data_IF_894711675340
#
_entry.id   IF_894711675340
#
_cell.length_a   1.000
_cell.length_b   1.000
_cell.length_c   1.000
_cell.angle_alpha   90.00
_cell.angle_beta   90.00
_cell.angle_gamma   90.00
#
_symmetry.space_group_name_H-M   'P 1'
#
loop_
_entity.id
_entity.type
_entity.pdbx_description
1 polymer ?
#
# COMPACT_ATOMS: atom_id res chain seq x y z
N UNK A 1 9.15 -6.96 10.78
CA UNK A 1 8.81 -6.39 11.62
C UNK A 1 7.34 -6.33 11.47
N UNK A 2 6.78 -5.98 10.91
CA UNK A 2 5.67 -5.42 10.15
C UNK A 2 5.04 -7.10 9.71
N UNK A 3 5.64 -7.72 9.03
CA UNK A 3 5.07 -9.00 8.85
C UNK A 3 4.89 -10.08 10.30
N UNK A 4 5.70 -10.22 11.18
CA UNK A 4 5.23 -10.32 12.28
C UNK A 4 4.22 -10.20 13.32
N UNK A 5 3.64 -9.11 13.20
CA UNK A 5 2.50 -8.01 13.15
C UNK A 5 1.57 -8.45 12.58
N UNK A 6 1.62 -8.75 11.14
CA UNK A 6 0.81 -9.37 10.57
C UNK A 6 0.32 -11.01 10.61
N UNK A 7 1.56 -11.65 11.16
CA UNK A 7 1.35 -13.41 11.10
C UNK A 7 1.18 -13.53 12.44
N UNK A 8 1.36 -12.86 13.73
CA UNK A 8 0.99 -12.91 14.62
C UNK A 8 -0.68 -12.58 14.71
N UNK A 9 -1.34 -11.79 14.00
CA UNK A 9 -2.66 -11.18 13.70
C UNK A 9 -3.28 -11.95 12.54
N UNK A 10 -2.94 -13.03 11.94
CA UNK A 10 -3.29 -13.91 10.92
C UNK A 10 -4.16 -14.69 11.83
N UNK A 11 -3.25 -15.83 12.82
CA UNK A 11 -4.28 -17.02 13.75
C UNK A 11 -5.58 -15.89 14.62
N UNK A 12 -5.57 -14.96 15.19
CA UNK A 12 -6.06 -14.25 16.11
C UNK A 12 -7.32 -13.51 15.14
N UNK A 13 -6.47 -12.81 13.54
CA UNK A 13 -7.82 -12.29 12.63
C UNK A 13 -8.34 -12.93 12.12
N UNK A 14 -8.28 -14.28 11.77
CA UNK A 14 -8.86 -15.64 11.02
C UNK A 14 -10.28 -15.57 11.96
N UNK A 15 -10.27 -15.56 13.19
CA UNK A 15 -10.85 -15.96 14.27
C UNK A 15 -12.69 -14.91 14.59
N UNK A 16 -11.82 -13.54 14.56
CA UNK A 16 -13.14 -12.30 14.50
C UNK A 16 -12.86 -11.17 14.04
N UNK A 17 -13.43 -10.86 12.85
CA UNK A 17 -13.03 -9.46 12.26
C UNK A 17 -11.85 -9.53 11.66
N UNK A 18 -11.20 -10.36 10.65
CA UNK A 18 -9.62 -10.05 10.13
C UNK A 18 -9.66 -8.68 9.53
N UNK A 19 -10.46 -8.41 8.42
CA UNK A 19 -9.97 -6.47 7.82
C UNK A 19 -9.70 -5.59 8.71
N UNK A 20 -11.00 -5.46 9.77
CA UNK A 20 -10.89 -4.54 10.73
C UNK A 20 -9.38 -4.45 11.09
N UNK A 21 -8.76 -5.50 11.69
CA UNK A 21 -7.41 -5.66 13.11
C UNK A 21 -6.66 -5.45 11.55
N UNK A 22 -6.87 -5.59 10.52
CA UNK A 22 -5.47 -5.25 9.39
C UNK A 22 -5.58 -3.91 9.09
N UNK A 23 -6.55 -3.22 8.99
CA UNK A 23 -6.62 -2.31 8.27
C UNK A 23 -6.48 -1.09 9.51
N UNK A 24 -7.09 -1.23 11.49
CA UNK A 24 -6.08 -0.76 12.31
C UNK A 24 -4.43 -0.40 12.16
N UNK A 25 -4.21 -1.82 12.11
CA UNK A 25 -2.75 -1.72 11.77
C UNK A 25 -2.04 -0.93 11.35
N UNK A 26 -2.68 -1.38 9.40
CA UNK A 26 -2.27 -0.57 7.94
C UNK A 26 -2.21 0.98 8.47
N UNK A 27 -3.62 1.26 9.37
CA UNK A 27 -3.67 2.74 9.78
C UNK A 27 -2.53 3.28 10.18
N UNK A 28 -2.06 2.47 10.93
CA UNK A 28 -0.58 3.12 12.09
C UNK A 28 0.37 3.32 11.23
N UNK A 29 1.03 2.44 10.54
CA UNK A 29 1.71 1.71 9.54
C UNK A 29 1.38 3.36 8.32
N UNK A 30 0.31 3.68 8.11
CA UNK A 30 -0.15 5.11 7.13
C UNK A 30 0.26 6.43 7.73
N UNK A 31 0.24 6.26 9.35
CA UNK A 31 0.40 7.44 9.63
C UNK A 31 1.91 7.99 9.55
N UNK A 32 2.93 7.39 9.34
CA UNK A 32 4.18 7.23 8.72
C UNK A 32 4.99 7.40 7.69
N UNK A 33 3.84 7.07 6.76
CA UNK A 33 3.75 7.88 5.24
C UNK A 33 3.26 9.15 5.26
N UNK A 34 2.34 9.21 5.99
CA UNK A 34 1.94 10.38 5.45
C UNK A 34 2.60 11.55 5.86
N UNK A 35 3.75 11.38 7.26
CA UNK A 35 4.41 12.02 7.55
C UNK A 35 5.44 12.38 6.96
N UNK A 36 5.98 11.66 6.45
CA UNK A 36 6.95 11.16 5.75
C UNK A 36 7.46 12.72 4.70
N UNK A 37 6.55 13.45 4.13
CA UNK A 37 6.49 14.53 3.05
C UNK A 37 7.09 15.61 4.23
N UNK A 38 6.50 15.77 5.44
CA UNK A 38 6.85 16.57 5.70
C UNK A 38 8.11 16.73 7.08
N UNK A 39 8.86 15.76 7.05
CA UNK A 39 10.10 15.41 7.20
C UNK A 39 10.93 15.45 6.19
N UNK A 40 10.68 15.12 4.96
CA UNK A 40 11.37 15.65 4.25
C UNK A 40 11.70 16.41 3.80
N UNK A 41 10.83 17.44 3.77
CA UNK A 41 10.55 19.04 3.17
C UNK A 41 11.16 20.09 4.17
N UNK A 42 10.61 19.63 6.15
CA UNK A 42 11.19 20.05 7.05
C UNK A 42 12.14 20.08 7.40
N UNK A 43 12.74 18.48 7.03
CA UNK A 43 14.37 18.75 7.87
C UNK A 43 15.30 18.27 6.77
N UNK A 44 14.92 17.65 5.60
CA UNK A 44 16.16 17.12 4.80
C UNK A 44 16.27 18.34 3.88
N UNK A 45 14.99 18.97 3.46
CA UNK A 45 15.36 20.22 2.47
C UNK A 45 14.73 21.86 3.51
N UNK A 46 14.85 22.10 4.39
CA UNK A 46 14.37 22.84 5.09
C UNK A 46 15.96 24.07 4.90
N UNK A 47 15.67 25.14 4.09
CA UNK A 47 16.31 26.09 3.67
C UNK A 47 16.60 25.87 2.57
N UNK A 48 16.99 24.62 1.37
CA UNK A 48 17.55 24.54 0.92
C UNK A 48 16.70 24.49 -0.93
N UNK A 49 17.51 24.40 -1.81
CA UNK A 49 16.50 24.42 -2.87
C UNK A 49 16.89 23.03 -3.42
N UNK A 50 16.65 22.21 -4.29
CA UNK A 50 16.59 20.73 -4.82
C UNK A 50 18.06 20.91 -5.32
N UNK A 51 18.13 21.88 -6.08
CA UNK A 51 19.46 22.32 -6.84
C UNK A 51 20.94 22.15 -5.74
N UNK A 52 20.76 22.32 -4.75
CA UNK A 52 22.05 22.96 -3.88
C UNK A 52 21.91 21.69 -2.63
N UNK A 53 21.02 21.06 -3.11
CA UNK A 53 21.61 19.66 -1.99
C UNK A 53 22.75 18.70 -1.86
N UNK A 54 23.55 18.96 -1.07
CA UNK A 54 24.68 18.10 -0.63
C UNK A 54 24.84 16.90 -0.12
N UNK A 55 25.65 15.82 -0.52
CA UNK A 55 25.17 14.76 0.39
C UNK A 55 25.46 14.74 1.85
N UNK A 56 26.45 15.77 2.28
CA UNK A 56 26.34 16.18 3.82
C UNK A 56 25.10 16.39 4.67
N UNK A 57 23.69 17.16 3.84
CA UNK A 57 22.92 17.50 4.28
C UNK A 57 22.28 16.17 4.46
N UNK A 58 22.26 15.64 3.74
CA UNK A 58 21.65 13.85 3.78
C UNK A 58 21.92 13.49 5.17
N UNK A 59 23.74 13.40 5.16
CA UNK A 59 24.00 12.73 6.57
C UNK A 59 23.61 12.56 7.92
N UNK A 60 23.00 13.74 8.47
CA UNK A 60 22.39 13.69 9.73
C UNK A 60 21.04 13.35 9.67
N UNK A 61 20.02 13.39 8.84
CA UNK A 61 18.88 12.97 8.75
C UNK A 61 18.47 11.22 8.65
N UNK A 62 19.64 10.74 7.62
CA UNK A 62 19.61 9.63 8.18
C UNK A 62 20.50 9.22 9.03
N UNK A 63 21.47 9.69 9.97
CA UNK A 63 21.79 8.79 11.42
C UNK A 63 20.39 9.23 12.47
N UNK A 64 19.78 9.91 12.43
CA UNK A 64 18.42 10.23 13.18
C UNK A 64 17.85 9.08 12.96
N UNK A 65 17.39 8.45 11.79
CA UNK A 65 16.68 7.51 11.69
C UNK A 65 17.45 5.65 11.83
N UNK A 66 18.84 6.43 11.51
CA UNK A 66 19.59 4.79 12.20
C UNK A 66 19.20 4.83 13.49
N UNK A 67 19.49 5.78 14.65
CA UNK A 67 20.08 6.01 16.11
C UNK A 67 18.16 5.37 16.40
N UNK A 68 16.78 5.97 15.71
CA UNK A 68 15.63 5.77 16.25
C UNK A 68 15.54 4.43 16.15
N UNK A 69 15.63 3.26 14.65
CA UNK A 69 15.94 2.17 14.07
C UNK A 69 16.09 1.60 15.58
N UNK A 70 17.72 1.84 15.84
CA UNK A 70 18.42 0.96 17.27
C UNK A 70 17.70 1.12 18.26
N UNK A 71 17.42 2.56 19.11
CA UNK A 71 16.32 2.57 19.78
C UNK A 71 15.17 1.66 20.00
N UNK A 72 14.23 1.28 18.62
CA UNK A 72 13.25 0.93 18.89
C UNK A 72 13.64 -0.70 18.97
N UNK A 73 14.38 -1.20 17.89
CA UNK A 73 15.03 -2.67 17.97
C UNK A 73 15.92 -2.93 19.94
N UNK A 74 16.56 -2.04 20.08
CA UNK A 74 16.87 -2.82 22.09
C UNK A 74 15.46 -2.33 22.32
N UNK A 75 14.47 -1.69 22.59
CA UNK A 75 13.33 -1.75 23.26
C UNK A 75 12.96 -2.64 22.63
N UNK A 76 12.38 -3.61 21.78
CA UNK A 76 11.96 -4.87 21.09
C UNK A 76 11.96 -6.14 21.36
N UNK A 77 13.62 -5.70 21.45
CA UNK A 77 14.67 -7.37 22.36
C UNK A 77 14.61 -7.22 23.70
N UNK A 78 13.68 -6.05 24.40
CA UNK A 78 13.67 -5.89 26.14
C UNK A 78 12.10 -6.77 26.50
N UNK A 79 11.42 -6.45 25.50
CA UNK A 79 9.86 -7.12 25.69
C UNK A 79 9.89 -8.23 25.26
N UNK A 80 9.20 -9.08 26.65
CA UNK A 80 8.99 -10.45 26.29
C UNK A 80 7.68 -10.95 25.24
N UNK A 81 7.98 -10.96 24.51
CA UNK A 81 6.79 -11.50 22.99
C UNK A 81 6.17 -12.57 22.84
N UNK A 82 5.27 -12.64 23.21
CA UNK A 82 4.06 -14.15 23.85
C UNK A 82 4.79 -14.56 22.34
N UNK A 83 5.54 -16.22 22.80
CA UNK A 83 6.10 -17.27 21.59
C UNK A 83 4.75 -17.65 21.52
N UNK A 84 3.98 -17.15 19.56
CA UNK A 84 3.28 -17.24 19.16
C UNK A 84 3.64 -18.81 18.40
N UNK A 85 3.74 -19.44 19.05
CA UNK A 85 3.65 -21.12 18.51
C UNK A 85 2.51 -21.23 17.62
N UNK A 86 2.80 -21.18 16.31
CA UNK A 86 2.13 -21.30 15.14
C UNK A 86 1.99 -22.59 14.91
N UNK A 87 0.66 -23.35 14.43
CA UNK A 87 0.06 -24.36 14.77
C UNK A 87 1.04 -25.58 14.04
N UNK A 88 1.94 -25.84 15.13
CA UNK A 88 3.28 -27.33 14.87
C UNK A 88 2.54 -28.31 13.75
N UNK A 89 2.73 -27.74 12.75
CA UNK A 89 2.62 -28.80 11.56
C UNK A 89 2.72 -30.19 12.28
N UNK A 90 2.21 -31.02 12.49
CA UNK A 90 1.85 -32.38 13.42
C UNK A 90 2.96 -33.19 11.95
N UNK A 91 4.35 -33.85 12.59
CA UNK A 91 4.79 -34.43 11.40
C UNK A 91 4.18 -35.81 10.68
N UNK A 92 3.26 -36.05 11.90
CA UNK A 92 2.37 -37.13 11.05
C UNK A 92 1.35 -37.28 9.65
N UNK A 93 1.24 -35.95 9.82
CA UNK A 93 0.21 -34.65 8.93
C UNK A 93 0.79 -34.50 8.02
N UNK A 94 1.56 -34.74 6.99
CA UNK A 94 2.89 -34.33 5.65
C UNK A 94 1.84 -33.54 4.97
N UNK A 95 1.10 -32.19 4.75
CA UNK A 95 0.49 -32.09 4.00
C UNK A 95 0.26 -32.47 2.57
N UNK A 96 -0.35 -33.16 1.89
CA UNK A 96 -0.47 -34.12 0.98
C UNK A 96 -0.71 -33.18 -0.74
N UNK A 97 -0.85 -31.78 -0.64
CA UNK A 97 -1.10 -30.81 -1.56
C UNK A 97 -0.08 -29.70 -1.20
N UNK A 98 0.44 -29.37 -2.75
CA UNK A 98 1.90 -28.21 -2.89
C UNK A 98 0.58 -26.44 -2.37
N UNK A 99 1.23 -26.03 -2.10
CA UNK A 99 1.09 -24.88 -1.59
C UNK A 99 0.15 -23.85 -2.68
N UNK A 100 0.56 -24.44 -4.28
CA UNK A 100 0.75 -23.66 -4.98
C UNK A 100 -0.82 -24.42 -5.74
N UNK A 101 -1.19 -25.34 -5.18
CA UNK A 101 -2.33 -25.71 -5.65
C UNK A 101 -3.85 -24.98 -5.49
N UNK A 102 -3.48 -23.99 -4.44
CA UNK A 102 -4.05 -22.65 -4.14
C UNK A 102 -4.19 -22.02 -5.17
N UNK A 103 -5.73 -22.03 -5.97
CA UNK A 103 -5.21 -20.71 -7.19
C UNK A 103 -5.83 -19.77 -6.66
N UNK A 104 -6.66 -19.43 -6.16
CA UNK A 104 -7.32 -17.90 -5.11
C UNK A 104 -5.53 -17.64 -4.65
N UNK A 105 -4.83 -18.58 -3.81
CA UNK A 105 -3.63 -18.02 -3.69
C UNK A 105 -2.66 -17.13 -4.36
N UNK A 106 -2.25 -18.44 -5.26
CA UNK A 106 -1.23 -17.28 -6.29
C UNK A 106 -1.89 -16.71 -7.10
N UNK A 107 -3.47 -16.06 -7.41
CA UNK A 107 -3.39 -14.88 -8.11
C UNK A 107 -4.13 -14.36 -6.97
N UNK A 108 -4.03 -14.59 -5.30
CA UNK A 108 -3.68 -13.06 -4.66
C UNK A 108 -2.10 -12.67 -4.71
N UNK A 109 -1.13 -13.42 -4.70
CA UNK A 109 0.20 -12.79 -4.82
C UNK A 109 0.39 -11.95 -5.82
N UNK A 110 -0.20 -12.39 -7.06
CA UNK A 110 -0.08 -11.29 -8.61
C UNK A 110 -0.97 -10.22 -8.32
N UNK A 111 -2.42 -10.38 -7.54
CA UNK A 111 -3.14 -8.96 -7.44
C UNK A 111 -2.30 -8.46 -6.51
N UNK A 112 -1.17 -8.41 -5.10
CA UNK A 112 -0.78 -8.33 -4.57
C UNK A 112 0.33 -7.18 -4.45
N UNK A 113 1.00 -7.73 -6.01
CA UNK A 113 2.41 -7.20 -6.49
C UNK A 113 1.69 -5.88 -7.49
N UNK A 114 0.37 -6.37 -8.28
CA UNK A 114 -0.31 -5.07 -8.82
C UNK A 114 -1.13 -3.65 -8.03
N UNK A 115 -1.27 -4.74 -6.81
CA UNK A 115 -1.94 -3.51 -6.21
C UNK A 115 -0.90 -2.36 -5.27
N UNK A 116 0.24 -3.38 -4.89
CA UNK A 116 1.53 -2.17 -4.35
C UNK A 116 2.15 -1.83 -5.08
N UNK A 117 2.10 -1.85 -6.73
CA UNK A 117 2.80 -1.41 -7.50
C UNK A 117 1.77 0.10 -7.97
N UNK A 118 0.63 -0.15 -8.10
CA UNK A 118 -0.30 1.08 -8.14
C UNK A 118 -0.14 1.69 -7.17
N UNK A 119 -0.46 1.53 -5.54
CA UNK A 119 -0.25 2.32 -4.64
C UNK A 119 0.84 3.14 -4.53
N UNK A 120 2.07 2.36 -4.69
CA UNK A 120 3.57 3.17 -4.51
C UNK A 120 3.37 4.15 -5.81
N UNK A 121 3.36 3.78 -7.28
CA UNK A 121 3.31 4.84 -8.06
C UNK A 121 2.36 5.77 -8.10
N UNK A 122 1.16 5.93 -7.60
CA UNK A 122 0.09 6.68 -7.46
C UNK A 122 1.12 7.58 -6.32
N UNK A 123 1.47 7.39 -5.16
CA UNK A 123 2.19 8.20 -4.21
C UNK A 123 2.90 8.53 -4.04
N UNK A 124 4.00 8.68 -5.01
CA UNK A 124 5.34 8.59 -5.26
C UNK A 124 5.30 9.38 -6.69
N UNK A 125 4.98 9.09 -7.77
CA UNK A 125 5.08 9.77 -9.03
C UNK A 125 4.17 11.22 -9.14
N UNK A 126 3.22 11.19 -8.32
CA UNK A 126 2.02 12.10 -7.97
C UNK A 126 2.81 13.92 -8.04
N UNK A 127 3.72 13.38 -7.13
CA UNK A 127 4.67 14.71 -7.00
C UNK A 127 5.76 15.55 -8.15
N UNK A 128 6.19 13.86 -9.16
CA UNK A 128 6.75 14.28 -10.43
C UNK A 128 5.69 15.48 -11.17
N UNK A 129 4.56 14.39 -11.56
CA UNK A 129 3.72 14.94 -12.75
C UNK A 129 3.42 16.59 -11.70
N UNK A 130 2.96 16.24 -10.94
CA UNK A 130 3.00 18.15 -10.59
C UNK A 130 3.74 18.83 -10.76
N UNK A 131 5.11 18.41 -10.38
CA UNK A 131 6.46 19.07 -10.81
C UNK A 131 6.56 19.81 -12.35
N UNK A 132 6.11 18.76 -13.68
CA UNK A 132 6.19 18.70 -14.85
C UNK A 132 4.91 20.08 -14.93
N UNK A 133 3.75 19.69 -14.51
CA UNK A 133 2.45 20.82 -14.90
C UNK A 133 2.69 22.15 -14.32
N UNK A 134 3.45 22.77 -13.18
CA UNK A 134 3.84 23.24 -12.81
C UNK A 134 4.91 24.18 -13.67
N UNK A 135 5.78 23.49 -14.15
CA UNK A 135 7.08 23.67 -14.93
C UNK A 135 6.14 24.12 -16.67
N UNK A 136 5.09 23.49 -17.26
CA UNK A 136 4.55 23.35 -18.20
C UNK A 136 2.94 24.96 -17.95
N UNK A 137 3.66 25.64 -17.09
CA UNK A 137 2.41 26.89 -16.28
C UNK A 137 1.43 26.60 -15.71
N UNK A 138 0.98 25.61 -15.22
CA UNK A 138 -0.25 24.75 -14.80
C UNK A 138 0.32 25.66 -13.43
N UNK A 139 -1.65 26.44 -13.02
CA UNK A 139 -1.19 26.63 -11.28
C UNK A 139 -2.17 26.05 -10.76
N UNK A 140 -1.84 25.45 -9.85
CA UNK A 140 -2.60 24.82 -8.77
C UNK A 140 -3.32 25.79 -7.59
N UNK A 141 -4.22 25.39 -7.37
CA UNK A 141 -4.31 26.08 -5.92
C UNK A 141 -5.34 25.25 -4.93
N UNK A 142 -4.77 25.28 -3.53
CA UNK A 142 -5.38 24.82 -2.59
C UNK A 142 -6.28 25.65 -1.84
N UNK A 143 -7.46 25.43 -1.41
CA UNK A 143 -7.99 26.69 -1.22
C UNK A 143 -7.61 28.13 -1.07
N UNK A 144 -7.42 28.26 -2.35
CA UNK A 144 -7.18 29.94 -3.38
C UNK A 144 -5.56 30.09 -2.71
N UNK A 145 -4.73 29.41 -2.43
CA UNK A 145 -3.36 29.51 -1.78
C UNK A 145 -2.47 28.54 -3.48
N UNK A 146 -1.30 29.20 -3.45
CA UNK A 146 -0.28 28.46 -4.07
C UNK A 146 0.85 27.43 -3.22
N UNK A 147 0.65 27.80 -2.08
CA UNK A 147 1.68 26.81 -0.82
C UNK A 147 0.47 26.98 0.58
N UNK A 148 1.01 25.86 0.92
CA UNK A 148 0.19 25.81 2.08
C UNK A 148 0.86 25.67 3.19
N UNK A 149 0.84 26.33 4.28
CA UNK A 149 1.83 26.55 5.60
C UNK A 149 1.18 25.20 6.66
N UNK A 150 1.73 24.50 7.07
CA UNK A 150 1.51 23.43 7.88
C UNK A 150 2.65 23.50 9.29
N UNK A 151 2.10 23.71 10.25
CA UNK A 151 3.10 23.22 11.32
C UNK A 151 4.43 24.69 10.63
N UNK A 152 4.15 25.82 10.14
CA UNK A 152 5.27 26.79 10.09
C UNK A 152 6.11 25.99 8.88
N UNK A 153 5.98 25.00 8.19
CA UNK A 153 6.68 24.32 7.39
C UNK A 153 5.47 24.55 5.79
N UNK A 154 6.35 25.20 4.75
CA UNK A 154 5.65 25.50 3.36
C UNK A 154 5.72 24.27 2.68
N UNK A 155 4.98 23.95 2.46
CA UNK A 155 4.48 22.65 1.66
C UNK A 155 4.13 23.02 0.33
N UNK A 156 4.83 22.53 -0.55
CA UNK A 156 4.68 23.03 -2.22
C UNK A 156 3.66 22.28 -2.35
N UNK A 157 2.65 22.25 -3.62
CA UNK A 157 1.74 21.79 -4.02
C UNK A 157 1.87 20.23 -4.62
N UNK A 158 3.19 19.68 -5.27
CA UNK A 158 3.82 18.45 -5.31
C UNK A 158 3.68 17.29 -4.11
N UNK A 159 4.14 17.49 -3.06
CA UNK A 159 4.37 17.55 -2.02
C UNK A 159 2.86 17.48 -0.98
N UNK A 160 2.11 18.37 -1.24
CA UNK A 160 0.82 18.08 -0.69
C UNK A 160 -0.21 17.26 -1.45
N UNK A 161 0.06 17.04 -2.37
CA UNK A 161 -0.76 15.78 -3.00
C UNK A 161 -0.23 14.48 -2.49
N UNK A 162 1.12 14.29 -2.86
CA UNK A 162 1.51 12.76 -1.95
C UNK A 162 1.28 12.57 -0.80
N UNK A 163 0.88 13.97 0.10
CA UNK A 163 0.82 13.69 1.03
C UNK A 163 -0.95 13.54 1.70
N UNK A 164 -1.71 14.06 0.98
CA UNK A 164 -2.87 13.91 1.00
C UNK A 164 -3.18 12.63 0.34
N UNK A 165 -2.73 12.17 -0.96
CA UNK A 165 -2.68 10.31 -1.43
C UNK A 165 -2.21 9.74 -0.20
N UNK A 166 -1.84 9.81 0.35
CA UNK A 166 -1.26 8.80 2.02
C UNK A 166 -1.91 8.94 2.86
N UNK A 167 -2.12 10.02 3.06
CA UNK A 167 -3.64 10.64 4.24
C UNK A 167 -4.93 9.98 3.74
N UNK A 168 -5.17 10.21 2.86
CA UNK A 168 -6.25 9.52 2.39
C UNK A 168 -6.65 8.03 2.33
N UNK A 169 -5.17 6.99 2.02
CA UNK A 169 -5.24 5.46 3.16
C UNK A 169 -5.24 5.52 3.91
N UNK A 170 -4.76 6.52 5.06
CA UNK A 170 -5.05 6.52 6.38
C UNK A 170 -6.44 6.25 7.01
N UNK A 171 -6.92 7.68 6.42
CA UNK A 171 -8.28 8.04 6.37
C UNK A 171 -8.87 6.76 6.63
N UNK A 172 -8.95 6.61 5.25
CA UNK A 172 -10.22 5.17 4.44
C UNK A 172 -9.66 4.10 5.45
N UNK A 173 -8.35 3.91 5.85
CA UNK A 173 -8.33 2.82 6.64
C UNK A 173 -9.38 2.62 8.25
N UNK A 174 -9.27 3.92 8.87
CA UNK A 174 -9.66 4.31 10.01
C UNK A 174 -11.41 4.41 9.68
N UNK A 175 -12.13 4.80 8.40
CA UNK A 175 -13.25 4.66 7.88
C UNK A 175 -13.69 2.92 7.55
N UNK A 176 -13.15 2.56 7.17
CA UNK A 176 -13.49 1.11 6.99
C UNK A 176 -13.48 0.12 7.65
N UNK A 177 -12.57 0.46 8.90
CA UNK A 177 -12.40 -0.65 10.17
C UNK A 177 -14.02 -0.26 10.75
N UNK A 178 -14.78 0.34 10.61
CA UNK A 178 -16.15 0.20 11.09
C UNK A 178 -17.18 -0.51 10.43
N UNK A 179 -16.38 -0.63 9.17
CA UNK A 179 -17.72 -1.66 7.89
C UNK A 179 -17.42 -2.75 8.51
N UNK A 180 -17.88 -3.73 9.37
CA UNK A 180 -17.69 -4.97 9.63
C UNK A 180 -18.27 -6.33 9.24
N UNK A 181 -19.47 -5.66 8.57
CA UNK A 181 -20.53 -6.85 8.00
C UNK A 181 -19.86 -6.80 6.26
N UNK A 182 -19.30 -6.36 5.94
CA UNK A 182 -19.15 -6.26 4.42
C UNK A 182 -18.13 -6.89 4.02
N UNK A 183 -18.60 -8.19 2.88
CA UNK A 183 -17.41 -9.14 2.35
C UNK A 183 -16.73 -8.67 1.32
N UNK A 184 -15.18 -8.82 2.15
CA UNK A 184 -14.38 -8.39 1.69
C UNK A 184 -14.18 -8.67 0.35
N UNK A 185 -14.30 -9.48 -0.54
CA UNK A 185 -14.96 -9.50 -2.16
C UNK A 185 -15.55 -7.87 -2.97
N UNK A 186 -16.30 -7.87 -1.91
CA UNK A 186 -17.96 -7.32 -2.42
C UNK A 186 -16.96 -5.25 -2.38
N UNK A 187 -16.30 -5.41 -1.16
CA UNK A 187 -15.53 -4.26 -0.59
C UNK A 187 -14.13 -3.89 -2.05
N UNK A 188 -13.57 -4.63 -2.05
CA UNK A 188 -12.58 -5.06 -2.79
C UNK A 188 -13.13 -4.87 -4.41
N UNK A 189 -14.10 -5.17 -4.90
CA UNK A 189 -14.61 -5.21 -6.08
C UNK A 189 -15.67 -3.97 -6.60
N UNK A 190 -15.88 -3.05 -5.56
CA UNK A 190 -16.44 -1.28 -5.44
C UNK A 190 -15.40 -0.89 -5.77
N UNK A 191 -14.18 -0.89 -4.49
CA UNK A 191 -13.08 0.07 -4.60
C UNK A 191 -12.23 0.02 -5.82
N UNK A 192 -11.89 -1.54 -6.55
CA UNK A 192 -11.17 -1.19 -7.51
C UNK A 192 -12.55 -0.67 -8.74
N UNK A 193 -13.38 -0.97 -8.84
CA UNK A 193 -14.37 0.07 -9.88
C UNK A 193 -14.50 1.22 -9.56
N UNK A 194 -14.12 1.85 -8.83
CA UNK A 194 -14.19 3.42 -8.37
C UNK A 194 -12.75 3.81 -8.54
N UNK A 195 -11.70 3.02 -8.43
CA UNK A 195 -10.59 3.77 -8.64
C UNK A 195 -10.05 3.70 -10.16
N UNK A 196 -10.49 2.62 -10.92
CA UNK A 196 -10.45 2.24 -12.36
C UNK A 196 -10.92 3.54 -13.31
N UNK A 197 -12.36 4.10 -12.30
CA UNK A 197 -13.30 5.24 -13.16
C UNK A 197 -12.12 6.36 -12.48
N UNK A 198 -11.86 6.64 -11.21
CA UNK A 198 -10.88 7.34 -10.97
C UNK A 198 -9.79 8.23 -11.87
N UNK A 199 -8.87 7.14 -11.66
CA UNK A 199 -7.72 7.04 -12.50
C UNK A 199 -7.73 7.28 -14.32
N UNK A 200 -9.24 6.44 -14.74
CA UNK A 200 -9.36 7.24 -16.00
C UNK A 200 -9.60 8.26 -16.37
N UNK A 201 -10.84 8.66 -15.24
CA UNK A 201 -10.93 10.46 -15.58
C UNK A 201 -9.75 11.08 -15.41
N UNK A 202 -8.88 11.16 -14.20
CA UNK A 202 -7.98 11.53 -14.11
C UNK A 202 -7.03 11.82 -15.16
N UNK A 203 -6.77 10.58 -16.02
CA UNK A 203 -5.93 10.74 -17.11
C UNK A 203 -6.81 11.65 -18.29
N UNK A 204 -7.83 11.45 -18.85
CA UNK A 204 -8.72 12.22 -19.64
C UNK A 204 -8.65 13.68 -19.60
N UNK A 205 -8.83 13.84 -18.07
CA UNK A 205 -8.47 15.44 -17.90
C UNK A 205 -7.48 16.01 -17.04
N UNK A 206 -6.13 15.63 -17.18
CA UNK A 206 -5.08 15.76 -16.41
C UNK A 206 -5.46 16.25 -15.16
N UNK A 207 -6.12 15.82 -14.38
CA UNK A 207 -6.17 16.59 -12.80
C UNK A 207 -5.83 15.32 -12.24
N UNK A 208 -4.65 15.86 -11.34
CA UNK A 208 -3.90 15.10 -9.84
C UNK A 208 -4.78 15.24 -8.75
N UNK A 209 -5.70 15.94 -8.47
CA UNK A 209 -6.88 15.42 -7.32
C UNK A 209 -7.83 14.46 -7.40
N UNK A 210 -8.11 14.33 -8.65
CA UNK A 210 -8.90 12.79 -8.69
C UNK A 210 -8.39 11.80 -8.20
N UNK A 211 -6.99 12.04 -8.88
CA UNK A 211 -5.73 10.81 -8.75
C UNK A 211 -5.31 10.72 -7.52
N UNK A 212 -5.49 11.65 -6.67
CA UNK A 212 -5.36 11.83 -5.14
C UNK A 212 -6.37 11.24 -4.20
N UNK A 213 -7.85 11.02 -4.45
CA UNK A 213 -9.06 10.81 -3.76
C UNK A 213 -8.72 9.30 -4.21
N UNK A 214 -8.18 8.52 -5.45
CA UNK A 214 -7.76 6.89 -5.55
C UNK A 214 -7.25 6.25 -4.23
N UNK A 215 -6.57 7.25 -3.35
CA UNK A 215 -5.92 6.73 -1.93
C UNK A 215 -7.10 6.38 -1.31
N UNK A 216 -8.65 6.65 -1.32
CA UNK A 216 -9.58 6.77 -0.15
C UNK A 216 -9.43 5.22 -0.77
N UNK A 217 -9.73 4.54 -1.98
CA UNK A 217 -9.98 3.74 -2.11
C UNK A 217 -9.31 2.28 -2.41
N UNK A 218 -7.85 2.65 -2.56
CA UNK A 218 -6.58 1.75 -2.09
C UNK A 218 -6.39 1.34 -0.99
N UNK A 219 -7.39 2.28 0.41
CA UNK A 219 -6.90 2.12 1.66
C UNK A 219 -7.53 0.86 2.09
N UNK A 220 -8.48 0.21 1.58
CA UNK A 220 -8.81 -1.05 1.97
C UNK A 220 -8.31 -2.34 0.96
N UNK A 221 -7.39 -2.31 -0.32
CA UNK A 221 -7.80 -3.19 -0.88
C UNK A 221 -6.48 -3.98 -0.55
N UNK A 222 -5.55 -3.65 0.29
CA UNK A 222 -4.37 -4.73 0.82
C UNK A 222 -5.16 -5.54 1.90
N UNK A 223 -5.83 -5.18 3.08
CA UNK A 223 -6.45 -6.26 4.03
C UNK A 223 -7.54 -7.06 3.04
N UNK A 224 -8.19 -6.62 2.12
CA UNK A 224 -8.99 -7.51 1.39
C UNK A 224 -8.20 -8.65 0.40
N UNK A 225 -7.60 -8.37 -0.23
CA UNK A 225 -7.04 -9.31 -0.85
C UNK A 225 -5.91 -10.00 -0.06
N UNK A 226 -5.60 -9.67 0.81
CA UNK A 226 -4.82 -10.66 2.15
C UNK A 226 -5.60 -11.78 2.25
N UNK A 227 -6.63 -10.60 2.90
CA UNK A 227 -8.03 -12.21 3.73
C UNK A 227 -8.38 -12.78 2.43
N UNK A 228 -8.97 -12.31 1.60
CA UNK A 228 -9.13 -13.61 0.47
C UNK A 228 -7.94 -14.76 -0.28
N UNK A 229 -6.77 -14.23 0.20
CA UNK A 229 -5.99 -15.24 -0.39
C UNK A 229 -5.22 -16.19 0.34
N UNK A 230 -5.68 -15.82 1.61
CA UNK A 230 -4.92 -16.84 2.94
C UNK A 230 -6.54 -17.67 2.97
N UNK A 231 -7.56 -17.52 2.76
CA UNK A 231 -8.74 -17.99 2.95
C UNK A 231 -8.67 -19.36 2.55
N UNK A 232 -9.20 -20.20 3.57
CA UNK A 232 -9.39 -21.52 3.88
C UNK A 232 -7.95 -22.60 3.74
N UNK A 233 -7.09 -21.62 3.75
CA UNK A 233 -6.07 -22.48 3.89
C UNK A 233 -5.14 -23.26 5.12
N UNK A 234 -5.61 -22.69 6.43
CA UNK A 234 -5.75 -23.26 7.68
C UNK A 234 -4.15 -23.15 8.04
N UNK A 235 -3.45 -24.49 7.84
CA UNK A 235 -1.72 -25.37 8.30
C UNK A 235 -1.31 -24.13 7.90
N UNK A 236 -1.52 -23.55 6.16
CA UNK A 236 -0.77 -23.43 5.15
C UNK A 236 -0.20 -21.18 5.56
N UNK A 237 -1.29 -21.54 6.12
CA UNK A 237 -1.32 -19.84 6.68
C UNK A 237 -0.66 -19.42 6.53
N UNK A 238 0.44 -19.58 8.01
CA UNK A 238 1.56 -18.71 7.79
C UNK A 238 2.71 -18.94 6.55
N UNK A 239 2.27 -19.68 6.39
CA UNK A 239 3.60 -20.31 5.09
C UNK A 239 2.75 -18.85 3.52
N UNK A 240 1.68 -19.26 3.26
CA UNK A 240 1.17 -18.69 2.61
C UNK A 240 1.10 -17.04 2.88
N UNK A 241 1.17 -16.26 3.95
CA UNK A 241 1.30 -14.79 4.33
C UNK A 241 2.68 -14.62 3.65
N UNK A 242 3.66 -15.56 4.18
CA UNK A 242 5.00 -15.15 3.92
C UNK A 242 5.51 -14.82 1.83
N UNK A 243 4.90 -16.18 1.69
CA UNK A 243 4.71 -15.96 -0.36
C UNK A 243 4.04 -14.73 -0.53
N UNK A 244 2.80 -14.23 0.12
CA UNK A 244 1.95 -13.04 -0.25
C UNK A 244 2.74 -11.70 -0.35
N UNK A 245 3.87 -11.44 1.14
CA UNK A 245 4.71 -10.67 1.01
C UNK A 245 5.98 -10.44 -0.31
N UNK A 246 5.92 -11.65 -0.79
CA UNK A 246 6.36 -11.30 -2.30
C UNK A 246 6.07 -10.18 -3.25
N UNK A 247 4.99 -10.00 -2.91
CA UNK A 247 3.96 -9.41 -3.85
C UNK A 247 4.12 -7.79 -3.69
N UNK A 248 5.00 -7.32 -2.86
CA UNK A 248 5.44 -6.10 -2.11
C UNK A 248 6.24 -5.58 -3.49
N UNK A 249 7.50 -6.51 -4.07
CA UNK A 249 8.16 -5.78 -5.10
C UNK A 249 7.32 -5.41 -6.18
N UNK A 250 6.16 -5.17 -6.20
CA UNK A 250 5.64 -4.56 -7.25
C UNK A 250 6.05 -2.80 -7.25
N UNK A 251 5.99 -2.67 -5.49
CA UNK A 251 6.34 -1.37 -5.05
C UNK A 251 7.39 -1.06 -5.66
N UNK A 252 8.74 -1.87 -6.07
CA UNK A 252 9.85 -1.32 -6.32
C UNK A 252 10.37 -1.13 -8.05
N UNK A 253 8.90 -2.23 -9.03
CA UNK A 253 8.92 -2.26 -10.21
C UNK A 253 8.11 -0.87 -10.85
N UNK A 254 7.14 -0.83 -10.79
CA UNK A 254 5.83 -0.06 -11.02
C UNK A 254 6.47 1.03 -11.23
N UNK A 255 6.76 1.92 -10.31
CA UNK A 255 7.07 3.47 -9.91
C UNK A 255 8.56 3.85 -11.11
N UNK A 256 9.53 2.72 -11.25
CA UNK A 256 10.46 2.86 -12.24
C UNK A 256 10.03 2.57 -13.40
N UNK A 257 9.21 1.94 -13.94
CA UNK A 257 8.28 1.59 -14.84
C UNK A 257 7.62 2.72 -15.44
N UNK A 258 6.54 3.34 -14.77
CA UNK A 258 6.29 4.66 -14.80
C UNK A 258 7.05 5.91 -15.47
N UNK A 259 8.47 5.97 -14.35
CA UNK A 259 9.24 6.94 -14.60
C UNK A 259 9.98 6.77 -16.12
N UNK A 260 10.57 5.55 -16.57
CA UNK A 260 10.58 5.32 -17.99
C UNK A 260 9.99 5.59 -19.07
N UNK A 261 8.83 5.15 -19.21
CA UNK A 261 7.67 5.48 -19.75
C UNK A 261 7.84 7.29 -20.25
N UNK A 262 7.91 7.88 -19.02
CA UNK A 262 7.36 9.38 -18.69
C UNK A 262 8.55 9.91 -19.37
N UNK A 263 9.69 9.71 -19.29
CA UNK A 263 10.99 9.96 -19.89
C UNK A 263 10.82 9.89 -21.95
N UNK A 264 10.37 8.77 -21.95
CA UNK A 264 10.29 8.13 -22.94
C UNK A 264 9.19 8.96 -24.23
N UNK A 265 7.75 9.39 -23.43
CA UNK A 265 6.67 9.46 -23.83
C UNK A 265 6.94 11.28 -23.56
N UNK A 266 7.58 11.76 -22.52
CA UNK A 266 7.52 13.06 -22.43
C UNK A 266 7.01 13.87 -22.09
N UNK A 267 5.96 13.22 -21.30
CA UNK A 267 5.14 13.19 -20.35
C UNK A 267 4.40 12.29 -19.35
N UNK A 268 4.17 13.03 -18.35
CA UNK A 268 3.65 11.92 -16.86
C UNK A 268 2.26 11.70 -17.54
N UNK A 269 1.25 12.57 -18.34
CA UNK A 269 -0.09 12.23 -18.07
C UNK A 269 -0.71 10.95 -18.35
N UNK A 270 -0.21 10.87 -19.44
CA UNK A 270 -0.42 9.03 -20.28
C UNK A 270 0.44 7.76 -19.58
N UNK A 271 1.06 7.97 -18.50
CA UNK A 271 1.81 6.94 -17.66
C UNK A 271 0.73 6.21 -17.11
N UNK A 272 0.14 6.87 -16.43
CA UNK A 272 -1.04 6.59 -15.44
C UNK A 272 -1.90 4.81 -15.65
N UNK A 273 -1.75 5.12 -17.22
CA UNK A 273 -2.33 3.52 -18.07
C UNK A 273 -1.84 2.51 -17.36
N UNK A 274 -0.32 2.65 -16.64
CA UNK A 274 0.18 1.19 -15.57
C UNK A 274 -0.71 1.08 -14.61
N UNK A 275 -1.24 2.41 -13.86
CA UNK A 275 -1.79 2.38 -12.99
C UNK A 275 -3.08 1.66 -12.93
N UNK A 276 -3.84 2.16 -14.26
CA UNK A 276 -5.46 1.82 -14.51
C UNK A 276 -5.05 0.45 -14.94
N UNK A 277 -3.99 -0.50 -15.97
CA UNK A 277 -3.65 -1.61 -15.47
C UNK A 277 -3.91 -2.49 -14.65
N UNK A 278 -3.08 -2.17 -13.60
CA UNK A 278 -3.16 -2.10 -12.36
C UNK A 278 -4.66 -2.88 -11.27
N UNK A 279 -5.16 -1.86 -11.50
CA UNK A 279 -6.61 -1.69 -11.54
C UNK A 279 -7.34 -2.72 -11.73
N UNK A 280 -7.53 -3.17 -13.35
CA UNK A 280 -8.23 -4.13 -13.54
C UNK A 280 -7.88 -5.61 -13.51
N UNK A 281 -6.40 -5.99 -13.06
CA UNK A 281 -5.82 -7.13 -12.63
C UNK A 281 -6.10 -7.76 -11.26
N UNK A 282 -6.99 -6.02 -10.37
CA UNK A 282 -7.16 -5.96 -9.09
C UNK A 282 -8.29 -6.36 -9.11
N UNK A 283 -9.40 -5.83 -10.30
CA UNK A 283 -11.15 -6.01 -10.11
C UNK A 283 -11.19 -7.13 -10.47
N UNK A 284 -10.29 -8.04 -11.85
CA UNK A 284 -10.36 -9.27 -12.16
C UNK A 284 -10.01 -10.37 -11.10
N UNK A 285 -9.26 -10.21 -10.33
CA UNK A 285 -9.00 -11.09 -8.97
C UNK A 285 -10.05 -10.79 -7.67
N UNK A 286 -10.65 -9.81 -7.72
CA UNK A 286 -11.91 -9.64 -6.96
C UNK A 286 -13.15 -10.58 -7.61
N UNK A 287 -13.48 -10.22 -8.62
CA UNK A 287 -14.81 -10.86 -9.26
C UNK A 287 -14.42 -12.42 -9.63
N UNK A 288 -13.18 -13.05 -10.20
CA UNK A 288 -12.58 -14.17 -10.53
C UNK A 288 -11.99 -15.01 -9.68
N UNK A 289 -10.56 -14.31 -9.37
CA UNK A 289 -9.88 -15.06 -8.61
C UNK A 289 -9.76 -15.36 -7.39
N UNK A 290 -10.22 -14.40 -6.73
CA UNK A 290 -10.37 -14.88 -5.08
C UNK A 290 -11.50 -15.81 -4.68
N UNK A 291 -12.28 -16.59 -6.24
CA UNK A 291 -12.57 -17.80 -5.60
C UNK A 291 -12.18 -19.35 -5.59
N UNK A 292 -12.63 -19.45 -4.20
CA UNK A 292 -12.24 -21.27 -3.80
C UNK A 292 -12.57 -22.11 -5.15
N UNK A 293 -11.62 -22.43 -5.49
CA UNK A 293 -11.91 -23.47 -6.78
C UNK A 293 -11.70 -24.80 -6.01
N UNK A 294 -12.43 -25.84 -5.88
CA UNK A 294 -11.70 -26.95 -5.07
C UNK A 294 -10.99 -27.05 -3.67
N UNK A 295 -11.48 -26.53 -2.40
CA UNK A 295 -10.77 -27.35 -1.03
C UNK A 295 -11.04 -28.65 -1.27
N UNK A 296 -9.79 -29.54 -1.07
CA UNK A 296 -9.90 -30.96 -0.96
C UNK A 296 -10.73 -30.73 0.12
N UNK A 297 -12.00 -31.78 0.25
CA UNK A 297 -12.47 -32.70 1.60
C UNK A 297 -12.06 -32.62 2.47
N UNK A 298 -11.53 -31.72 3.39
CA UNK A 298 -10.96 -32.56 4.75
C UNK A 298 -12.01 -33.35 5.83
N UNK A 299 -11.47 -34.81 5.41
CA UNK A 299 -12.31 -35.41 6.21
C UNK A 299 -12.52 -35.11 7.59
N UNK A 300 -13.17 -35.00 8.13
CA UNK A 300 -13.69 -34.21 9.56
C UNK A 300 -13.69 -35.90 10.07
N UNK A 301 -13.13 -36.72 10.82
CA UNK A 301 -12.76 -37.83 11.95
C UNK A 301 -12.93 -36.83 12.98
#
# INVERSE_FOLDING_TARGET
YEISACLVGSEMCIRDRPVQRINIVCAINSFGTTIAPFFVTGIIFAGVTLESVTADQLMFPFLMITLCIIITTLITSRLNLPDIQGTRVDNNNKPKHSIWSYQHLSLGVIALFFYVGAEVSIGVNINLHAMELIENGHRFFCFGKSHIVVWGLDLGIPALLATLYWGGLMVGRLIFSFFNNVSPRILLTVTSIIATILILVAILTNNLWILVSVGLCHSVMWGCIFTLAIKGLQQYTSKASGILMMGVFGGAIFPVLQGILADTWGSWQWTWIIALICELVMLYYAISGSHIKNLPKVQQS
#
